data_IF_233093536105
#
_entry.id   IF_233093536105
#
_cell.length_a   1.000
_cell.length_b   1.000
_cell.length_c   1.000
_cell.angle_alpha   90.00
_cell.angle_beta   90.00
_cell.angle_gamma   90.00
#
_symmetry.space_group_name_H-M   'P 1'
#
loop_
_entity.id
_entity.type
_entity.pdbx_description
1 polymer ?
#
# COMPACT_ATOMS: atom_id res chain seq x y z
N UNK A 1 -51.61 -6.81 29.18
CA UNK A 1 -49.77 -5.96 28.87
C UNK A 1 -49.10 -6.55 28.37
N UNK A 2 -48.82 -6.51 27.62
CA UNK A 2 -47.74 -7.11 26.73
C UNK A 2 -46.06 -6.68 27.27
N UNK A 3 -45.53 -7.92 26.75
CA UNK A 3 -43.92 -7.05 26.38
C UNK A 3 -43.41 -6.03 26.52
N UNK A 4 -41.98 -6.46 27.33
CA UNK A 4 -40.49 -7.23 26.63
C UNK A 4 -39.21 -6.23 27.86
N UNK A 5 -39.13 -7.37 28.00
CA UNK A 5 -37.71 -7.30 28.57
C UNK A 5 -36.46 -6.75 27.94
N UNK A 6 -36.50 -5.66 27.64
CA UNK A 6 -35.11 -5.52 26.80
C UNK A 6 -33.76 -6.42 27.13
N UNK A 7 -34.03 -7.24 26.50
CA UNK A 7 -32.25 -8.46 26.21
C UNK A 7 -31.55 -7.23 25.99
N UNK A 8 -30.34 -6.73 26.93
CA UNK A 8 -29.10 -5.96 26.48
C UNK A 8 -28.32 -6.58 25.83
N UNK A 9 -28.31 -7.41 24.90
CA UNK A 9 -27.39 -8.56 24.21
C UNK A 9 -26.16 -7.48 24.00
N UNK A 10 -25.49 -7.55 24.93
CA UNK A 10 -23.98 -7.23 25.13
C UNK A 10 -23.58 -8.15 24.17
N UNK A 11 -22.76 -7.75 23.03
CA UNK A 11 -22.00 -8.79 22.18
C UNK A 11 -20.95 -8.54 22.46
N UNK A 12 -20.52 -9.95 22.95
CA UNK A 12 -19.37 -10.33 23.97
C UNK A 12 -18.24 -10.58 23.00
N UNK A 13 -17.64 -9.29 22.41
CA UNK A 13 -16.42 -9.69 21.26
C UNK A 13 -15.75 -10.20 21.88
N UNK A 14 -15.19 -11.17 20.96
CA UNK A 14 -13.46 -12.16 21.66
C UNK A 14 -12.30 -10.79 22.15
N UNK A 15 -12.08 -11.25 23.66
CA UNK A 15 -11.22 -10.00 24.11
C UNK A 15 -9.86 -10.45 23.52
N UNK A 16 -9.18 -11.72 22.84
CA UNK A 16 -8.41 -11.65 21.63
C UNK A 16 -8.19 -11.73 20.23
N UNK A 17 -9.77 -11.00 19.78
CA UNK A 17 -9.77 -10.56 18.62
C UNK A 17 -8.45 -9.55 18.22
N UNK A 18 -7.43 -9.68 17.20
CA UNK A 18 -6.82 -8.91 16.86
C UNK A 18 -7.80 -7.40 16.54
N UNK A 19 -7.66 -6.21 16.29
CA UNK A 19 -8.50 -5.19 16.35
C UNK A 19 -8.31 -5.44 14.46
N UNK A 20 -9.93 -5.18 13.86
CA UNK A 20 -9.59 -5.20 12.08
C UNK A 20 -8.68 -3.73 11.97
N UNK A 21 -7.27 -3.87 11.52
CA UNK A 21 -6.87 -2.67 10.98
C UNK A 21 -6.99 -2.94 9.62
N UNK A 22 -8.04 -1.91 9.02
CA UNK A 22 -8.12 -1.68 7.77
C UNK A 22 -6.37 -1.10 7.63
N UNK A 23 -6.27 -1.89 6.70
CA UNK A 23 -4.87 -1.03 6.19
C UNK A 23 -5.05 0.17 5.60
N UNK A 24 -4.12 1.13 6.34
CA UNK A 24 -4.33 2.57 5.95
C UNK A 24 -4.24 2.62 4.20
N UNK A 25 -4.77 3.68 3.44
CA UNK A 25 -4.45 4.11 2.31
C UNK A 25 -3.07 3.87 1.97
N UNK A 26 -2.41 4.65 2.87
CA UNK A 26 -0.51 4.45 2.56
C UNK A 26 -0.03 3.11 2.63
N UNK A 27 -0.38 2.55 3.01
CA UNK A 27 0.09 0.71 3.14
C UNK A 27 0.02 0.09 1.87
N UNK A 28 -0.85 0.84 0.92
CA UNK A 28 -1.47 0.10 -0.53
C UNK A 28 -0.76 1.42 -1.55
N UNK A 29 0.36 2.46 -1.06
CA UNK A 29 0.98 3.51 -1.86
C UNK A 29 2.39 2.96 -2.29
N UNK A 30 3.37 3.19 -3.35
CA UNK A 30 4.44 3.31 -3.69
C UNK A 30 4.94 4.84 -3.81
N UNK A 31 5.64 5.41 -3.66
CA UNK A 31 6.21 6.66 -3.96
C UNK A 31 7.69 6.14 -4.78
N UNK A 32 7.85 7.20 -5.98
CA UNK A 32 8.27 7.14 -6.97
C UNK A 32 9.48 8.47 -7.11
N UNK A 33 10.62 8.80 -7.35
CA UNK A 33 11.53 9.32 -7.66
C UNK A 33 12.45 9.08 -9.07
N UNK A 34 12.50 9.73 -9.94
CA UNK A 34 12.75 10.22 -10.96
C UNK A 34 14.43 10.57 -11.03
N UNK A 35 15.29 9.95 -11.81
CA UNK A 35 16.50 10.11 -12.08
C UNK A 35 16.47 11.82 -13.01
N UNK A 36 17.29 12.65 -12.42
CA UNK A 36 17.59 14.09 -13.18
C UNK A 36 17.07 13.70 -14.81
N UNK A 37 16.63 14.41 -15.87
CA UNK A 37 16.47 14.55 -17.21
C UNK A 37 15.61 13.15 -17.56
N UNK A 38 15.23 12.73 -16.43
CA UNK A 38 14.64 11.28 -17.22
C UNK A 38 12.78 11.18 -16.66
N UNK A 39 12.17 12.34 -17.45
CA UNK A 39 10.69 12.50 -17.27
C UNK A 39 10.39 11.58 -17.23
N UNK A 40 9.31 10.72 -16.32
CA UNK A 40 8.61 9.46 -16.02
C UNK A 40 7.07 10.14 -16.57
N UNK A 41 6.28 9.62 -17.41
CA UNK A 41 4.56 10.61 -17.47
C UNK A 41 4.20 9.15 -16.92
N UNK A 42 2.50 10.01 -15.94
CA UNK A 42 1.65 9.23 -15.80
C UNK A 42 1.11 8.21 -16.55
N UNK A 43 1.25 8.35 -17.26
CA UNK A 43 1.01 6.82 -18.31
C UNK A 43 2.20 5.87 -18.86
N UNK A 44 3.21 6.14 -19.05
CA UNK A 44 3.73 5.11 -18.72
C UNK A 44 3.88 4.45 -17.42
N UNK A 45 3.39 5.25 -16.24
CA UNK A 45 3.78 4.48 -15.01
C UNK A 45 2.80 3.49 -14.88
N UNK A 46 1.53 3.87 -15.06
CA UNK A 46 -0.11 3.53 -15.26
C UNK A 46 0.23 1.95 -16.17
N UNK A 47 0.75 2.18 -17.34
CA UNK A 47 1.16 1.17 -18.27
C UNK A 47 1.95 0.13 -18.09
N UNK A 48 3.07 0.30 -17.34
CA UNK A 48 4.19 -0.68 -16.88
C UNK A 48 3.61 -1.47 -15.84
N UNK A 49 3.16 -1.06 -14.69
CA UNK A 49 2.21 -1.54 -13.49
C UNK A 49 1.04 -1.98 -14.23
N UNK A 50 0.34 -1.51 -14.78
CA UNK A 50 -1.08 -2.34 -15.32
C UNK A 50 -0.83 -3.87 -16.35
N UNK A 51 0.41 -3.44 -17.15
CA UNK A 51 0.55 -4.72 -17.71
C UNK A 51 1.48 -5.80 -17.04
N UNK A 52 2.53 -5.64 -16.01
CA UNK A 52 2.73 -6.22 -14.68
C UNK A 52 2.14 -7.11 -14.00
N UNK A 53 1.28 -6.15 -13.10
CA UNK A 53 0.66 -6.47 -12.29
C UNK A 53 -0.73 -6.91 -12.58
N UNK A 54 -1.44 -6.37 -13.76
CA UNK A 54 -2.74 -6.18 -14.24
C UNK A 54 -3.47 -5.17 -13.83
N UNK A 55 -4.74 -4.56 -13.36
CA UNK A 55 -5.83 -3.91 -12.96
C UNK A 55 -5.70 -3.45 -11.79
N UNK A 56 -4.64 -3.32 -11.16
CA UNK A 56 -4.91 -3.27 -9.33
C UNK A 56 -4.23 -2.04 -9.34
N UNK A 57 -4.24 -1.19 -10.35
CA UNK A 57 -3.93 0.45 -10.16
C UNK A 57 -5.11 1.51 -9.72
N UNK A 58 -5.27 2.47 -8.79
CA UNK A 58 -6.07 2.86 -8.32
C UNK A 58 -6.26 4.54 -8.80
N UNK A 59 -4.79 4.56 -8.72
CA UNK A 59 -4.31 6.19 -8.89
C UNK A 59 -3.02 6.43 -8.95
N UNK A 60 -2.53 7.21 -10.28
CA UNK A 60 -1.20 7.47 -10.14
C UNK A 60 -0.80 9.02 -10.11
N UNK A 61 -0.02 9.45 -9.29
CA UNK A 61 0.05 10.60 -9.26
C UNK A 61 1.82 10.94 -9.48
N UNK A 62 1.94 12.10 -10.30
CA UNK A 62 3.43 12.92 -10.86
C UNK A 62 3.05 14.61 -10.19
N UNK A 63 3.86 14.64 -9.35
CA UNK A 63 4.75 15.85 -8.95
C UNK A 63 5.64 16.31 -9.42
N UNK A 64 5.89 17.82 -9.77
CA UNK A 64 7.03 18.91 -10.11
C UNK A 64 7.34 18.15 -11.20
N UNK A 65 7.85 19.27 -12.72
CA UNK A 65 8.13 18.39 -13.53
C UNK A 65 8.91 16.93 -13.76
N UNK A 66 7.95 16.36 -13.45
CA UNK A 66 8.35 14.58 -13.45
C UNK A 66 9.80 14.08 -12.59
N UNK A 67 10.02 14.86 -11.25
CA UNK A 67 10.98 14.58 -10.54
C UNK A 67 10.34 13.62 -9.06
N UNK A 68 9.08 13.83 -8.83
CA UNK A 68 8.65 12.63 -7.83
C UNK A 68 6.84 11.84 -8.25
N UNK A 69 6.84 10.90 -7.56
CA UNK A 69 5.32 10.41 -8.16
C UNK A 69 4.94 9.55 -7.21
N UNK A 70 3.28 8.81 -6.92
CA UNK A 70 3.25 8.03 -6.00
C UNK A 70 2.29 7.33 -6.61
N UNK A 71 2.05 5.97 -6.79
CA UNK A 71 1.08 5.37 -7.25
C UNK A 71 0.27 4.62 -6.20
N UNK A 72 -0.97 4.32 -6.21
CA UNK A 72 -1.84 3.27 -5.54
C UNK A 72 -2.52 2.47 -6.05
N UNK A 73 -2.26 1.23 -4.74
CA UNK A 73 -3.03 0.10 -5.68
C UNK A 73 -3.96 -0.28 -4.75
N UNK A 74 -5.18 -0.96 -5.76
CA UNK A 74 -6.19 -1.13 -5.12
C UNK A 74 -6.04 -2.14 -3.78
N UNK A 75 -4.98 -3.47 -3.69
CA UNK A 75 -4.84 -4.04 -2.93
C UNK A 75 -4.00 -4.02 -1.96
N UNK A 76 -3.74 -4.19 -0.99
CA UNK A 76 -1.98 -4.03 -0.50
C UNK A 76 -0.91 -5.23 -0.04
N UNK A 77 -1.12 -5.98 -1.08
CA UNK A 77 -0.03 -7.08 -1.47
C UNK A 77 0.76 -6.59 -2.37
N UNK A 78 0.70 -5.97 -3.22
CA UNK A 78 1.20 -5.43 -4.64
C UNK A 78 2.31 -4.76 -3.87
N UNK A 79 2.42 -3.97 -2.90
CA UNK A 79 3.65 -2.72 -2.91
C UNK A 79 4.46 -3.58 -1.77
N UNK A 80 4.29 -5.10 -1.47
CA UNK A 80 5.06 -5.82 -0.85
C UNK A 80 5.50 -6.81 -1.97
N UNK A 81 4.58 -7.38 -2.70
CA UNK A 81 5.28 -8.40 -4.00
C UNK A 81 6.43 -7.43 -4.59
N UNK A 82 5.90 -5.93 -5.00
CA UNK A 82 6.86 -5.95 -5.65
C UNK A 82 8.21 -4.88 -5.15
N UNK A 83 8.24 -4.52 -3.84
CA UNK A 83 9.19 -3.89 -3.21
C UNK A 83 9.80 -5.62 -1.99
N UNK A 84 9.33 -6.57 -2.35
CA UNK A 84 9.66 -7.84 -1.45
C UNK A 84 10.07 -7.27 0.19
N UNK A 85 11.07 -7.92 0.62
CA UNK A 85 11.76 -7.25 1.97
C UNK A 85 12.77 -5.91 1.66
N UNK A 86 12.73 -5.52 0.44
CA UNK A 86 13.43 -3.99 0.45
C UNK A 86 12.46 -2.67 0.68
N UNK A 87 13.64 -1.61 1.44
CA UNK A 87 12.60 -0.35 1.61
C UNK A 87 12.23 0.59 0.51
N UNK A 88 13.97 0.11 -0.79
CA UNK A 88 13.80 1.02 -2.15
C UNK A 88 14.24 -0.02 -2.51
N UNK A 89 13.69 0.04 -3.66
CA UNK A 89 14.20 -0.48 -5.05
C UNK A 89 14.24 0.09 -6.17
N UNK A 90 15.18 -0.04 -7.26
CA UNK A 90 15.42 0.49 -8.28
C UNK A 90 14.82 -0.50 -9.60
N UNK A 91 13.87 -0.23 -9.85
CA UNK A 91 13.56 -0.22 -11.40
C UNK A 91 13.55 0.12 -12.71
N UNK A 92 13.17 -0.35 -13.65
CA UNK A 92 13.17 0.81 -15.29
C UNK A 92 12.11 0.54 -15.86
N UNK A 93 11.62 1.77 -15.71
CA UNK A 93 9.60 2.02 -16.50
C UNK A 93 10.45 2.98 -17.52
N UNK A 94 10.18 2.20 -19.26
CA UNK A 94 10.36 2.69 -20.44
C UNK A 94 11.78 3.27 -20.59
N UNK A 95 12.93 2.13 -20.50
CA UNK A 95 14.30 2.47 -20.40
C UNK A 95 14.77 3.82 -19.22
N UNK A 96 14.06 3.64 -18.13
CA UNK A 96 14.26 4.65 -17.34
C UNK A 96 14.71 4.32 -16.16
N UNK A 97 15.33 5.46 -15.35
CA UNK A 97 15.47 4.24 -14.09
C UNK A 97 14.51 5.16 -12.64
N UNK A 98 13.89 4.31 -12.04
CA UNK A 98 12.79 4.61 -11.36
C UNK A 98 13.31 4.03 -10.01
N UNK A 99 13.19 4.94 -8.66
CA UNK A 99 13.04 4.53 -6.95
C UNK A 99 12.23 4.45 -6.62
N UNK A 100 11.85 2.91 -6.67
CA UNK A 100 10.42 2.77 -5.88
C UNK A 100 10.97 2.82 -4.26
N UNK A 101 9.74 3.35 -3.32
CA UNK A 101 10.11 3.56 -1.82
C UNK A 101 8.12 2.94 -1.43
N UNK A 102 8.35 2.05 -0.33
CA UNK A 102 6.94 2.38 0.54
C UNK A 102 7.01 3.00 1.38
N UNK A 103 5.81 3.29 1.85
CA UNK A 103 5.34 4.07 3.01
C UNK A 103 6.10 3.14 3.80
N UNK A 104 6.60 4.18 5.03
CA UNK A 104 6.66 3.52 6.44
C UNK A 104 6.35 4.26 7.34
N UNK A 105 5.48 3.34 8.18
CA UNK A 105 4.25 4.05 9.35
C UNK A 105 5.28 4.43 10.35
N UNK A 106 5.63 5.24 10.86
CA UNK A 106 6.50 5.84 12.23
C UNK A 106 5.95 4.99 13.03
N UNK A 107 4.73 4.80 13.35
CA UNK A 107 4.46 3.46 14.25
C UNK A 107 4.71 1.93 13.51
N UNK A 108 6.09 1.88 13.43
CA UNK A 108 6.49 0.28 12.61
C UNK A 108 5.44 -1.03 13.36
N UNK A 109 5.04 -1.43 12.55
CA UNK A 109 4.79 -3.04 12.60
C UNK A 109 5.74 -3.35 12.82
N UNK A 110 5.94 -3.95 14.45
CA UNK A 110 6.91 -5.13 15.10
C UNK A 110 6.48 -5.85 14.32
N UNK A 111 7.00 -6.50 13.09
CA UNK A 111 6.96 -8.45 13.00
C UNK A 111 7.18 -8.97 14.36
N UNK A 112 5.59 -9.04 14.61
CA UNK A 112 5.11 -10.31 16.06
C UNK A 112 5.36 -11.84 14.98
N UNK A 113 6.74 -12.24 14.78
CA UNK A 113 7.54 -13.32 15.06
C UNK A 113 6.53 -13.78 16.25
N UNK A 114 5.61 -15.09 16.45
CA UNK A 114 5.20 -15.61 17.38
C UNK A 114 5.76 -16.53 17.44
N UNK A 115 6.69 -16.87 18.97
CA UNK A 115 7.33 -17.82 19.52
C UNK A 115 6.34 -18.72 19.60
N UNK A 116 5.66 -19.77 19.15
CA UNK A 116 5.21 -21.10 19.33
C UNK A 116 5.32 -21.50 21.20
N UNK A 117 4.84 -21.51 21.91
CA UNK A 117 5.03 -22.26 23.09
C UNK A 117 3.52 -23.15 22.89
#
# INVERSE_FOLDING_TARGET
MDVVGESSGSKQLNPDANPFRTKSPDERTLFMTFSSGSPVTRQEIYIHFTEAYGNYVESVYVHGNNEFGKIRFSTSYLPDSIMGDEEVVKISICNKSVWLKKFRSPFGNNSQTQPTQ
#
